data_IF_809485599054
#
_entry.id   IF_809485599054
#
_cell.length_a   1.000
_cell.length_b   1.000
_cell.length_c   1.000
_cell.angle_alpha   90.00
_cell.angle_beta   90.00
_cell.angle_gamma   90.00
#
_symmetry.space_group_name_H-M   'P 1'
#
loop_
_entity.id
_entity.type
_entity.pdbx_description
1 polymer ?
#
# COMPACT_ATOMS: atom_id res chain seq x y z
N UNK A 1 -0.08 14.12 -4.24
CA UNK A 1 0.52 12.73 -4.41
C UNK A 1 2.00 12.99 -3.57
N UNK A 2 2.41 12.00 -2.65
CA UNK A 2 3.54 12.19 -1.45
C UNK A 2 4.08 10.97 -1.74
N UNK A 3 5.52 11.19 -1.51
CA UNK A 3 6.58 9.82 -1.72
C UNK A 3 6.35 8.75 -0.52
N UNK A 4 6.04 7.49 -0.82
CA UNK A 4 5.91 6.37 -0.01
C UNK A 4 6.97 5.13 -0.17
N UNK A 5 7.17 4.37 0.90
CA UNK A 5 7.52 2.86 0.97
C UNK A 5 5.96 1.92 1.49
N UNK A 6 5.91 0.82 0.60
CA UNK A 6 5.17 -0.16 1.04
C UNK A 6 6.04 -1.12 1.78
N UNK A 7 6.05 -1.27 2.73
CA UNK A 7 6.24 -2.94 2.78
C UNK A 7 4.97 -3.87 3.24
N UNK A 8 5.16 -4.83 2.52
CA UNK A 8 4.12 -6.10 2.90
C UNK A 8 4.63 -7.15 3.01
N UNK A 9 3.96 -8.47 4.26
CA UNK A 9 5.09 -9.21 4.63
C UNK A 9 4.88 -10.55 3.34
N UNK A 10 6.36 -11.13 3.31
CA UNK A 10 6.91 -11.91 2.05
C UNK A 10 7.21 -10.98 1.15
N UNK A 11 7.19 -9.87 0.80
CA UNK A 11 7.61 -9.13 -0.47
C UNK A 11 8.66 -8.04 -0.11
N UNK A 12 9.17 -7.65 -1.25
CA UNK A 12 10.38 -6.57 -1.39
C UNK A 12 9.81 -5.33 -0.78
N UNK A 13 9.89 -4.33 -0.36
CA UNK A 13 9.31 -3.09 -0.03
C UNK A 13 9.33 -2.47 -1.33
N UNK A 14 8.13 -2.08 -1.33
CA UNK A 14 7.45 -0.63 -2.40
C UNK A 14 7.74 0.46 -2.77
N UNK A 15 8.49 1.17 -3.42
CA UNK A 15 8.44 2.76 -3.59
C UNK A 15 7.41 2.84 -4.62
N UNK A 16 6.73 3.89 -4.55
CA UNK A 16 5.30 4.61 -4.96
C UNK A 16 5.08 6.07 -4.27
N UNK A 17 3.99 6.26 -4.72
CA UNK A 17 3.57 7.65 -4.56
C UNK A 17 2.38 7.33 -3.81
N UNK A 18 1.95 8.21 -3.19
CA UNK A 18 0.35 7.80 -1.96
C UNK A 18 -0.54 9.26 -2.32
N UNK A 19 -2.02 9.04 -2.49
CA UNK A 19 -3.11 10.22 -2.34
C UNK A 19 -3.49 9.56 -0.84
N UNK A 20 -4.06 10.16 0.41
CA UNK A 20 -4.75 9.87 1.63
C UNK A 20 -5.87 10.70 1.62
N UNK A 21 -6.94 9.87 2.14
CA UNK A 21 -8.46 10.05 1.94
C UNK A 21 -8.94 9.36 3.11
N UNK A 22 -9.18 10.14 4.14
CA UNK A 22 -9.83 9.99 5.42
C UNK A 22 -9.08 8.31 6.28
N UNK A 23 -9.69 7.07 6.16
CA UNK A 23 -9.42 5.84 6.67
C UNK A 23 -8.73 5.18 4.96
N UNK A 24 -8.74 5.57 4.27
CA UNK A 24 -7.94 5.22 3.13
C UNK A 24 -6.83 5.92 2.56
N UNK A 25 -5.67 4.82 1.79
CA UNK A 25 -5.06 5.40 0.83
C UNK A 25 -4.60 4.76 0.03
N UNK A 26 -4.67 5.69 -1.18
CA UNK A 26 -4.46 5.32 -2.66
C UNK A 26 -3.13 4.74 -2.36
N UNK A 27 -2.18 4.27 -3.20
CA UNK A 27 -0.54 3.89 -3.34
C UNK A 27 -0.29 3.43 -4.57
N UNK A 28 0.34 4.37 -5.42
CA UNK A 28 0.54 3.78 -6.83
C UNK A 28 2.42 3.40 -7.20
N UNK A 29 2.41 2.53 -7.57
CA UNK A 29 3.69 2.34 -8.06
C UNK A 29 4.26 1.88 -9.56
N UNK A 30 5.36 2.15 -10.29
CA UNK A 30 5.51 2.03 -11.55
C UNK A 30 6.09 0.45 -11.63
N UNK A 31 6.04 -0.45 -10.70
CA UNK A 31 6.44 -1.76 -10.51
C UNK A 31 4.78 -2.57 -10.58
N UNK A 32 4.54 -3.53 -11.90
CA UNK A 32 3.29 -4.69 -11.39
C UNK A 32 4.32 -5.50 -10.01
N UNK A 33 3.22 -5.79 -9.20
CA UNK A 33 3.81 -6.82 -8.47
C UNK A 33 2.60 -8.11 -8.52
N UNK A 34 3.52 -9.63 -8.64
CA UNK A 34 3.05 -10.35 -8.59
C UNK A 34 1.82 -10.63 -8.42
N UNK A 35 0.14 -10.45 -8.87
CA UNK A 35 -1.04 -10.66 -8.90
C UNK A 35 -0.83 -12.17 -7.38
N UNK A 36 -0.38 -12.66 -7.64
CA UNK A 36 -0.05 -14.77 -6.64
C UNK A 36 -0.24 -14.22 -5.70
N UNK A 37 0.66 -13.17 -5.45
CA UNK A 37 1.24 -12.65 -3.91
C UNK A 37 0.26 -11.47 -3.11
N UNK A 38 -0.66 -10.99 -3.68
CA UNK A 38 -1.24 -9.28 -3.20
C UNK A 38 -2.54 -10.33 -2.98
N UNK A 39 -2.81 -11.55 -3.48
CA UNK A 39 -4.53 -11.86 -3.18
C UNK A 39 -4.53 -12.56 -1.82
N UNK A 40 -4.89 -11.84 -1.29
CA UNK A 40 -5.49 -12.16 0.53
C UNK A 40 -5.74 -10.53 1.12
N UNK A 41 -6.02 -10.51 2.46
CA UNK A 41 -6.10 -9.57 3.10
C UNK A 41 -4.46 -9.77 3.88
N UNK A 42 -3.44 -8.84 3.45
CA UNK A 42 -2.09 -8.49 3.93
C UNK A 42 -1.95 -7.47 4.54
N UNK A 43 -1.63 -7.92 5.62
CA UNK A 43 -0.91 -6.57 6.72
C UNK A 43 0.37 -5.60 6.22
N UNK A 44 0.96 -4.85 6.23
CA UNK A 44 2.06 -4.12 6.09
C UNK A 44 1.98 -2.73 6.64
N UNK A 45 3.24 -2.39 6.34
CA UNK A 45 3.69 -0.74 6.74
C UNK A 45 3.60 -0.13 5.82
N UNK A 46 2.96 1.48 5.99
CA UNK A 46 3.68 2.78 4.66
C UNK A 46 4.25 3.32 5.80
N UNK A 47 5.39 3.55 5.08
CA UNK A 47 6.45 4.81 5.25
C UNK A 47 6.12 5.95 4.88
N UNK A 48 5.77 7.03 5.15
CA UNK A 48 5.20 8.27 4.80
C UNK A 48 6.01 9.07 5.22
N UNK A 49 6.39 10.57 4.92
CA UNK A 49 6.97 11.56 5.66
C UNK A 49 8.07 11.32 6.49
N UNK A 50 8.51 9.90 6.51
CA UNK A 50 9.61 9.66 8.39
C UNK A 50 7.93 8.62 8.99
N UNK A 51 7.27 8.44 8.66
CA UNK A 51 6.02 8.15 9.79
C UNK A 51 5.80 6.76 9.39
N UNK A 52 5.32 5.57 10.35
CA UNK A 52 5.09 4.35 9.91
C UNK A 52 3.70 4.47 10.36
N UNK A 53 2.49 4.16 9.43
CA UNK A 53 1.63 3.53 9.33
C UNK A 53 1.35 2.06 9.39
N UNK A 54 0.71 1.44 10.08
CA UNK A 54 -0.25 -0.10 9.73
C UNK A 54 -1.32 0.25 8.77
N UNK A 55 -1.15 -0.98 8.13
CA UNK A 55 -2.13 -0.76 6.97
C UNK A 55 -2.59 -2.11 6.42
N UNK A 56 -3.73 -2.66 5.84
CA UNK A 56 -4.02 -3.60 5.37
C UNK A 56 -4.25 -3.55 3.96
N UNK A 57 -3.98 -3.97 2.45
CA UNK A 57 -4.30 -4.26 1.08
C UNK A 57 -6.19 -4.24 1.27
N UNK A 58 -6.66 -4.02 0.83
CA UNK A 58 -7.94 -4.06 0.59
C UNK A 58 -8.34 -4.58 -1.28
N UNK A 59 -7.59 -3.91 -2.28
CA UNK A 59 -7.52 -4.08 -3.65
C UNK A 59 -6.33 -3.71 -3.57
N UNK A 60 -5.83 -4.09 -5.06
CA UNK A 60 -5.06 -4.44 -5.84
C UNK A 60 -5.53 -4.30 -7.51
N UNK A 61 -4.46 -3.49 -8.57
CA UNK A 61 -5.25 -3.17 -9.47
C UNK A 61 -3.93 -2.81 -10.61
N UNK A 62 -3.72 -3.95 -11.58
CA UNK A 62 -2.41 -3.44 -12.88
C UNK A 62 -2.81 -2.25 -13.29
N UNK A 63 -2.32 -1.55 -14.00
CA UNK A 63 -2.63 -0.44 -14.78
C UNK A 63 -2.19 -0.80 -16.19
N UNK A 64 -2.97 -0.11 -17.00
CA UNK A 64 -2.98 -0.87 -18.30
C UNK A 64 -1.70 0.14 -18.91
N UNK A 65 -0.35 -0.19 -18.82
CA UNK A 65 0.34 0.31 -19.39
C UNK A 65 1.88 -0.18 -18.55
N UNK A 66 1.59 -0.86 -17.46
CA UNK A 66 2.39 -0.92 -16.65
C UNK A 66 2.39 -0.38 -15.09
N UNK A 67 3.20 -1.00 -13.85
CA UNK A 67 2.97 -0.47 -12.36
C UNK A 67 1.48 -1.11 -12.16
N UNK A 68 1.14 -0.69 -10.60
CA UNK A 68 -0.18 -0.67 -9.93
C UNK A 68 -0.63 0.35 -8.96
N UNK A 69 -1.67 -0.22 -8.48
CA UNK A 69 -2.62 0.84 -8.04
C UNK A 69 -3.30 0.06 -6.81
N UNK A 70 -2.54 0.44 -5.55
CA UNK A 70 -3.23 -0.23 -4.02
C UNK A 70 -4.14 0.09 -3.00
N UNK A 71 -5.13 -0.45 -3.54
CA UNK A 71 -5.93 0.70 -2.08
C UNK A 71 -5.47 -0.14 -0.28
N UNK A 72 -5.03 0.96 0.28
CA UNK A 72 -4.75 0.43 1.61
C UNK A 72 -5.40 1.40 2.75
N UNK A 73 -6.04 0.50 3.65
CA UNK A 73 -7.00 0.59 4.77
C UNK A 73 -6.01 1.27 5.95
N UNK A 74 -5.77 2.55 6.46
CA UNK A 74 -5.14 2.40 8.31
C UNK A 74 -5.71 1.56 8.79
N UNK A 75 -4.97 0.76 10.08
CA UNK A 75 -5.16 0.23 10.80
C UNK A 75 -4.89 1.59 12.30
N UNK A 76 -6.41 2.05 12.33
CA UNK A 76 -6.24 2.97 13.45
C UNK A 76 -6.12 2.11 14.82
N UNK A 77 -5.32 2.18 15.61
CA UNK A 77 -4.68 1.62 16.91
C UNK A 77 -5.98 1.77 17.53
N UNK A 78 -6.96 0.41 17.76
CA UNK A 78 -8.20 1.15 18.90
C UNK A 78 -7.66 0.96 20.30
N UNK A 79 -8.43 2.24 20.80
CA UNK A 79 -7.87 2.68 22.35
C UNK A 79 -8.40 1.98 22.58
N UNK A 80 -7.80 1.37 23.38
CA UNK A 80 -7.43 0.15 24.65
C UNK A 80 -7.85 1.23 25.93
#
# INVERSE_FOLDING_TARGET
MTDATLSLDGLEPISGTVETGGDYIRFSADAALDEGQINGPHEGQLTLDGADERVVVESYHVLEGGGCEITLRRITPTAS
#
